data_IF_490699371453
#
_entry.id   IF_490699371453
#
_cell.length_a   1.000
_cell.length_b   1.000
_cell.length_c   1.000
_cell.angle_alpha   90.00
_cell.angle_beta   90.00
_cell.angle_gamma   90.00
#
_symmetry.space_group_name_H-M   'P 1'
#
loop_
_entity.id
_entity.type
_entity.pdbx_description
1 polymer ?
#
# COMPACT_ATOMS: atom_id res chain seq x y z
N UNK A 1 -11.42 -0.73 23.60
CA UNK A 1 -11.53 -1.27 22.49
C UNK A 1 -10.56 -0.66 21.52
N UNK A 2 -10.24 -1.35 20.58
CA UNK A 2 -9.01 -0.95 19.87
C UNK A 2 -10.01 -0.03 18.26
N UNK A 3 -10.44 0.38 18.49
CA UNK A 3 -11.38 1.67 17.94
C UNK A 3 -11.21 3.28 18.78
N UNK A 4 -10.53 4.01 17.71
CA UNK A 4 -10.15 5.39 17.49
C UNK A 4 -11.05 6.10 18.77
N UNK A 5 -10.45 6.76 19.82
CA UNK A 5 -11.09 7.71 19.99
C UNK A 5 -11.31 9.31 19.22
N UNK A 6 -12.60 9.25 18.46
CA UNK A 6 -12.78 10.33 17.28
C UNK A 6 -13.10 11.53 18.06
N UNK A 7 -13.26 12.09 19.71
CA UNK A 7 -13.56 13.06 19.84
C UNK A 7 -12.06 13.29 20.36
N UNK A 8 -11.43 12.63 21.24
CA UNK A 8 -10.68 13.47 21.17
C UNK A 8 -9.01 13.69 20.26
N UNK A 9 -9.40 12.77 19.56
CA UNK A 9 -8.45 12.70 17.84
C UNK A 9 -8.73 14.57 17.50
N UNK A 10 -9.62 14.40 17.04
CA UNK A 10 -10.21 15.35 16.09
C UNK A 10 -10.20 17.13 16.87
N UNK A 11 -10.28 16.74 18.37
CA UNK A 11 -10.28 18.13 19.15
C UNK A 11 -8.83 18.29 19.50
N UNK A 12 -7.96 17.48 19.50
CA UNK A 12 -6.31 17.58 18.92
C UNK A 12 -6.31 18.21 17.64
N UNK A 13 -6.31 17.49 16.83
CA UNK A 13 -5.99 18.32 15.39
C UNK A 13 -7.22 19.96 15.27
N UNK A 14 -8.16 20.09 15.50
CA UNK A 14 -8.62 21.43 15.40
C UNK A 14 -7.52 22.25 16.52
N UNK A 15 -7.29 22.14 17.96
CA UNK A 15 -6.47 22.54 18.89
C UNK A 15 -5.20 22.83 17.96
N UNK A 16 -4.27 22.17 17.34
CA UNK A 16 -3.20 21.81 16.53
C UNK A 16 -3.69 23.34 15.68
N UNK A 17 -4.43 22.91 14.92
CA UNK A 17 -5.34 24.07 13.63
C UNK A 17 -5.40 25.65 14.45
N UNK A 18 -5.53 25.58 15.83
CA UNK A 18 -6.10 26.90 16.36
C UNK A 18 -4.69 27.34 16.90
N UNK A 19 -3.67 26.61 17.12
CA UNK A 19 -2.65 27.62 17.73
C UNK A 19 -1.47 27.93 15.92
N UNK A 20 -1.90 27.54 14.71
CA UNK A 20 -1.58 28.31 13.79
C UNK A 20 -0.47 26.94 12.53
N UNK A 21 -1.11 25.94 13.24
CA UNK A 21 -0.50 24.81 12.03
C UNK A 21 -1.16 25.24 10.62
N UNK A 22 -0.52 25.09 9.81
CA UNK A 22 -1.36 25.43 8.46
C UNK A 22 -1.32 23.95 7.99
N UNK A 23 -0.73 22.80 8.33
CA UNK A 23 -1.30 21.57 7.93
C UNK A 23 -0.44 20.67 9.30
N UNK A 24 -1.80 19.56 9.31
CA UNK A 24 -1.21 18.43 10.33
C UNK A 24 -1.37 17.20 9.45
N UNK A 25 -0.16 16.39 9.72
CA UNK A 25 0.18 14.75 8.86
C UNK A 25 0.02 13.59 9.86
N UNK A 26 -0.20 12.81 9.68
CA UNK A 26 0.57 11.84 10.40
C UNK A 26 1.56 10.51 9.51
N UNK A 27 3.04 10.37 10.57
CA UNK A 27 3.55 9.47 10.23
C UNK A 27 2.93 7.97 9.72
N UNK A 28 2.36 7.54 10.68
CA UNK A 28 2.37 6.43 10.50
C UNK A 28 0.68 5.66 10.71
N UNK A 29 0.05 5.04 10.32
CA UNK A 29 -1.28 4.68 10.85
C UNK A 29 -1.65 3.50 10.75
N UNK A 30 -2.92 2.71 10.63
CA UNK A 30 -3.23 1.37 10.07
C UNK A 30 -4.92 1.03 10.04
N UNK A 31 -4.26 0.32 8.92
CA UNK A 31 -5.68 0.22 8.28
C UNK A 31 -7.19 -0.25 9.03
N UNK A 32 -6.56 -1.06 10.07
CA UNK A 32 -7.73 -1.42 10.99
C UNK A 32 -8.41 -0.20 11.67
N UNK A 33 -7.46 0.65 12.11
CA UNK A 33 -8.14 2.11 12.54
C UNK A 33 -9.24 2.90 11.58
N UNK A 34 -8.36 3.38 10.46
CA UNK A 34 -8.85 3.74 9.20
C UNK A 34 -10.29 3.16 9.26
N UNK A 35 -10.38 1.52 8.96
CA UNK A 35 -11.77 1.43 8.68
C UNK A 35 -13.58 0.85 9.97
N UNK A 36 -12.22 0.89 11.11
CA UNK A 36 -13.07 1.31 12.17
C UNK A 36 -13.95 2.70 12.67
N UNK A 37 -13.53 4.02 11.73
CA UNK A 37 -13.73 4.68 11.95
C UNK A 37 -13.72 5.97 10.55
N UNK A 38 -14.39 5.98 9.98
CA UNK A 38 -14.56 6.11 8.53
C UNK A 38 -15.03 8.08 8.62
N UNK A 39 -15.70 7.95 9.70
CA UNK A 39 -16.35 9.10 10.13
C UNK A 39 -15.04 10.42 10.60
N UNK A 40 -14.12 9.59 11.30
CA UNK A 40 -12.80 10.24 11.47
C UNK A 40 -11.84 10.41 10.56
N UNK A 41 -11.75 9.95 9.58
CA UNK A 41 -10.91 10.21 8.37
C UNK A 41 -11.35 11.29 7.65
N UNK A 42 -12.61 11.52 7.37
CA UNK A 42 -13.57 12.65 7.00
C UNK A 42 -13.21 13.61 7.73
N UNK A 43 -13.38 13.74 9.19
CA UNK A 43 -13.02 15.17 10.37
C UNK A 43 -11.79 15.69 9.91
N UNK A 44 -10.90 14.91 10.38
CA UNK A 44 -9.20 15.26 10.08
C UNK A 44 -8.91 15.73 8.68
N UNK A 45 -9.79 15.34 7.51
CA UNK A 45 -9.38 15.86 6.34
C UNK A 45 -10.09 17.04 6.30
N UNK A 46 -11.06 17.03 6.98
CA UNK A 46 -11.77 18.49 6.24
C UNK A 46 -11.16 19.66 7.44
N UNK A 47 -10.46 19.38 8.61
CA UNK A 47 -10.15 20.08 9.59
C UNK A 47 -8.96 20.77 8.87
N UNK A 48 -8.19 19.71 8.04
CA UNK A 48 -6.99 20.17 7.24
C UNK A 48 -7.16 20.86 6.27
N UNK A 49 -8.58 20.81 5.33
CA UNK A 49 -9.07 21.25 4.15
C UNK A 49 -8.38 21.07 2.80
N UNK A 50 -8.00 19.47 3.46
CA UNK A 50 -7.77 18.71 2.18
C UNK A 50 -8.21 18.66 0.99
N UNK A 51 -9.78 18.50 1.12
CA UNK A 51 -10.91 19.29 -0.11
C UNK A 51 -10.65 20.30 -1.24
N UNK A 52 -10.31 21.11 -0.25
CA UNK A 52 -10.37 22.91 -0.90
C UNK A 52 -8.98 22.96 -1.34
N UNK A 53 -8.08 22.56 -0.77
CA UNK A 53 -6.77 22.52 -1.13
C UNK A 53 -6.39 21.57 -2.32
N UNK A 54 -6.90 20.71 -2.22
CA UNK A 54 -6.16 19.66 -3.21
C UNK A 54 -5.14 18.93 -2.75
N UNK A 55 -4.71 19.07 -1.70
CA UNK A 55 -3.71 18.89 -1.15
C UNK A 55 -3.83 16.92 -0.85
N UNK A 56 -2.81 16.49 -0.99
CA UNK A 56 -2.63 14.61 -0.67
C UNK A 56 -1.68 14.64 0.19
N UNK A 57 -2.24 13.15 1.02
CA UNK A 57 -1.07 13.56 2.66
C UNK A 57 -0.58 12.22 2.59
N UNK A 58 1.02 11.81 2.53
CA UNK A 58 1.58 10.84 2.67
C UNK A 58 1.24 10.21 3.94
N UNK A 59 0.72 8.85 3.89
CA UNK A 59 0.96 8.56 5.62
C UNK A 59 1.32 7.22 5.68
N UNK A 60 2.77 5.93 6.09
CA UNK A 60 2.95 4.82 6.25
C UNK A 60 2.05 4.08 6.50
N UNK A 61 1.94 2.60 5.93
CA UNK A 61 0.66 1.67 6.62
C UNK A 61 0.91 0.89 6.05
N UNK A 62 1.09 -0.12 7.25
CA UNK A 62 1.55 -1.41 6.95
C UNK A 62 0.39 -2.58 6.39
N UNK A 63 0.30 -3.35 5.41
CA UNK A 63 -0.37 -4.83 5.29
C UNK A 63 0.15 -5.79 5.62
N UNK A 64 1.71 -5.90 5.57
CA UNK A 64 2.06 -7.20 5.56
C UNK A 64 1.99 -8.37 5.11
N UNK A 65 0.94 -8.95 5.02
CA UNK A 65 -0.13 -10.12 4.19
C UNK A 65 -1.21 -9.61 4.45
N UNK A 66 -2.22 -10.73 3.46
CA UNK A 66 -3.35 -10.76 3.64
C UNK A 66 -4.05 -12.14 3.39
N UNK A 67 -2.92 -13.41 3.56
CA UNK A 67 -3.14 -14.91 3.79
C UNK A 67 -3.83 -14.76 5.52
N UNK A 68 -5.26 -15.41 5.91
CA UNK A 68 -5.89 -15.62 6.85
C UNK A 68 -4.70 -16.17 7.94
N UNK A 69 -4.08 -17.47 7.25
CA UNK A 69 -3.46 -18.12 7.74
C UNK A 69 -2.02 -17.03 8.53
N UNK A 70 -1.41 -16.27 7.90
CA UNK A 70 -0.24 -15.49 8.04
C UNK A 70 -0.65 -14.69 9.03
N UNK A 71 -1.72 -13.81 8.36
CA UNK A 71 -2.34 -12.67 9.30
C UNK A 71 -2.67 -13.38 10.76
N UNK A 72 -3.11 -14.40 11.08
CA UNK A 72 -3.45 -15.18 12.45
C UNK A 72 -1.92 -15.47 13.61
N UNK A 73 -1.17 -15.67 12.52
CA UNK A 73 0.10 -15.96 12.86
C UNK A 73 1.21 -14.86 13.01
N UNK A 74 1.12 -13.58 12.59
CA UNK A 74 2.05 -12.79 12.42
C UNK A 74 1.87 -11.47 12.53
N UNK A 75 0.28 -10.68 12.16
CA UNK A 75 -0.01 -9.67 12.64
C UNK A 75 -0.64 -9.53 13.94
N UNK A 76 -0.91 -10.47 14.93
CA UNK A 76 -1.69 -10.19 16.50
C UNK A 76 -2.47 -9.61 16.62
N UNK A 77 -2.25 -7.70 17.15
CA UNK A 77 -2.97 -6.85 17.39
C UNK A 77 -3.55 -6.15 16.43
N UNK A 78 -2.71 -5.75 15.11
CA UNK A 78 -2.84 -4.76 14.28
C UNK A 78 -4.12 -5.01 13.40
N UNK A 79 -4.64 -6.31 13.59
CA UNK A 79 -6.34 -6.44 12.90
C UNK A 79 -7.24 -6.20 13.24
N UNK A 80 -7.19 -5.93 15.20
CA UNK A 80 -8.33 -5.70 16.31
C UNK A 80 -8.74 -4.44 15.65
N UNK A 81 -9.90 -3.80 15.06
CA UNK A 81 -11.21 -4.70 16.62
C UNK A 81 -11.54 -5.49 15.51
N UNK A 82 -11.19 -6.02 14.51
CA UNK A 82 -11.63 -6.61 13.20
C UNK A 82 -11.11 -8.17 13.75
N UNK A 83 -11.29 -9.18 13.22
CA UNK A 83 -10.73 -10.22 13.14
C UNK A 83 -9.89 -10.70 12.23
N UNK A 84 -9.05 -11.81 12.39
CA UNK A 84 -7.93 -12.07 11.09
C UNK A 84 -8.47 -11.93 10.08
N UNK A 85 -9.10 -13.16 10.09
CA UNK A 85 -9.93 -13.60 8.56
C UNK A 85 -10.38 -12.35 7.67
N UNK A 86 -10.92 -11.24 8.45
CA UNK A 86 -11.61 -9.93 7.88
C UNK A 86 -10.51 -8.96 7.33
N UNK A 87 -8.99 -9.44 7.65
CA UNK A 87 -8.11 -8.41 7.54
C UNK A 87 -8.05 -8.10 5.95
N UNK A 88 -7.68 -8.87 4.95
CA UNK A 88 -8.21 -8.49 4.00
C UNK A 88 -8.85 -7.76 3.45
N UNK A 89 -10.21 -7.59 3.59
CA UNK A 89 -11.68 -7.04 3.56
C UNK A 89 -11.21 -5.27 4.39
N UNK A 90 -10.81 -5.42 5.10
CA UNK A 90 -10.23 -4.25 6.24
C UNK A 90 -8.83 -3.57 5.15
N UNK A 91 -8.28 -4.25 4.44
CA UNK A 91 -7.02 -3.45 3.73
C UNK A 91 -7.75 -2.48 2.62
N UNK A 92 -8.91 -3.39 2.41
CA UNK A 92 -9.45 -2.63 0.81
C UNK A 92 -10.55 -2.09 1.40
N UNK A 93 -11.02 -1.95 2.38
CA UNK A 93 -12.03 -0.73 2.76
C UNK A 93 -10.99 0.61 3.25
N UNK A 94 -10.16 0.59 3.88
CA UNK A 94 -9.29 1.40 4.66
C UNK A 94 -8.33 2.16 3.34
N UNK A 95 -8.28 1.19 2.29
CA UNK A 95 -7.51 1.86 1.06
C UNK A 95 -8.50 2.68 0.20
N UNK A 96 -9.96 2.13 0.42
CA UNK A 96 -10.91 3.41 -0.41
C UNK A 96 -11.06 4.57 1.01
N UNK A 97 -11.65 4.37 1.43
CA UNK A 97 -11.60 5.66 2.75
C UNK A 97 -10.44 6.60 2.59
N UNK A 98 -9.36 6.15 2.83
CA UNK A 98 -7.96 6.84 2.50
C UNK A 98 -8.12 7.97 0.95
N UNK A 99 -8.24 7.13 -0.24
CA UNK A 99 -7.88 7.74 -1.44
C UNK A 99 -9.39 8.83 -1.47
N UNK A 100 -10.89 8.52 -0.99
CA UNK A 100 -11.78 9.34 -0.50
C UNK A 100 -11.34 10.51 -0.07
N UNK A 101 -10.99 10.82 1.02
CA UNK A 101 -10.48 11.17 1.88
C UNK A 101 -8.47 12.24 1.45
N UNK A 102 -8.66 12.40 0.41
CA UNK A 102 -6.87 12.84 -0.21
C UNK A 102 -5.84 12.42 0.50
N UNK A 103 -5.97 10.89 1.27
CA UNK A 103 -4.60 10.78 1.84
C UNK A 103 -3.90 9.42 1.02
N UNK A 104 -3.06 9.72 1.17
CA UNK A 104 -1.85 8.77 0.14
C UNK A 104 -1.29 7.60 0.68
N UNK A 105 -1.70 6.67 0.78
CA UNK A 105 -0.92 5.58 1.88
C UNK A 105 0.55 5.08 1.17
N UNK A 106 0.86 4.83 1.79
CA UNK A 106 2.78 4.18 1.62
C UNK A 106 2.48 2.63 2.37
N UNK A 107 1.88 1.31 2.20
CA UNK A 107 1.33 0.64 2.02
C UNK A 107 3.00 -0.07 2.15
N UNK A 108 3.28 -1.05 3.09
CA UNK A 108 4.24 -2.17 3.34
C UNK A 108 3.80 -3.64 2.92
N UNK A 109 4.28 -4.79 2.27
CA UNK A 109 4.24 -5.63 2.48
C UNK A 109 5.23 -6.42 2.55
N UNK A 110 5.34 -7.52 3.67
CA UNK A 110 6.64 -8.11 3.83
C UNK A 110 6.55 -9.64 2.99
N UNK A 111 7.33 -10.17 1.99
CA UNK A 111 7.49 -11.60 1.26
C UNK A 111 8.40 -12.00 1.51
N UNK A 112 8.47 -13.14 1.47
CA UNK A 112 9.35 -14.15 2.37
C UNK A 112 9.32 -14.71 3.73
N UNK A 113 8.10 -14.48 4.05
CA UNK A 113 7.86 -15.21 5.32
C UNK A 113 8.49 -17.04 5.26
N UNK A 114 9.42 -17.02 6.60
CA UNK A 114 9.73 -18.53 6.24
C UNK A 114 8.64 -19.85 6.18
N UNK A 115 7.09 -19.01 6.73
CA UNK A 115 6.73 -20.48 6.71
C UNK A 115 5.44 -20.26 5.60
N UNK A 116 5.92 -18.96 4.60
CA UNK A 116 4.85 -18.70 3.68
C UNK A 116 4.69 -19.63 2.54
N UNK A 117 3.50 -19.96 2.10
CA UNK A 117 3.34 -20.55 0.54
C UNK A 117 3.07 -20.22 -0.37
N UNK A 118 3.62 -20.84 -1.23
CA UNK A 118 2.24 -19.78 -2.83
C UNK A 118 1.28 -19.93 -2.85
N UNK A 119 0.60 -20.45 -2.00
CA UNK A 119 -0.87 -20.11 -1.84
C UNK A 119 -1.25 -19.49 -1.30
N UNK A 120 -0.43 -19.26 0.24
CA UNK A 120 -1.03 -17.90 0.81
C UNK A 120 -0.37 -16.30 0.19
N UNK A 121 0.49 -16.43 -0.74
CA UNK A 121 0.98 -15.36 -1.84
C UNK A 121 0.29 -14.50 -2.33
N UNK A 122 -0.98 -15.59 -3.10
CA UNK A 122 -1.85 -15.67 -4.02
C UNK A 122 -3.12 -14.83 -3.50
N UNK A 123 -3.36 -15.07 -2.28
CA UNK A 123 -4.41 -14.01 -1.49
C UNK A 123 -3.96 -12.36 -1.56
N UNK A 124 -2.06 -12.27 -1.71
CA UNK A 124 -1.53 -11.02 -1.40
C UNK A 124 -1.70 -10.37 -3.21
N UNK A 125 -1.32 -11.05 -4.24
CA UNK A 125 -1.48 -11.37 -5.79
C UNK A 125 -2.57 -10.51 -6.00
N UNK A 126 -4.35 -11.26 -5.50
CA UNK A 126 -5.05 -11.03 -5.65
C UNK A 126 -5.62 -9.61 -5.16
N UNK A 127 -5.35 -9.16 -4.29
CA UNK A 127 -5.27 -8.14 -3.43
C UNK A 127 -4.46 -6.87 -4.45
N UNK A 128 -3.75 -7.00 -5.05
CA UNK A 128 -2.77 -5.71 -5.58
C UNK A 128 -3.87 -5.89 -7.44
N UNK A 129 -4.29 -6.68 -7.48
CA UNK A 129 -5.31 -6.93 -8.55
C UNK A 129 -6.45 -6.02 -8.18
N UNK A 130 -7.05 -6.08 -6.99
CA UNK A 130 -8.22 -5.01 -6.62
C UNK A 130 -7.45 -3.71 -6.25
N UNK A 131 -6.51 -3.73 -6.24
CA UNK A 131 -6.02 -2.40 -6.00
C UNK A 131 -6.06 -1.60 -7.26
N UNK A 132 -5.74 -2.08 -8.53
CA UNK A 132 -5.54 -1.88 -9.94
C UNK A 132 -7.22 -1.25 -10.29
N UNK A 133 -7.94 -2.44 -10.05
CA UNK A 133 -9.24 -2.27 -10.13
C UNK A 133 -10.23 -0.82 -9.72
N UNK A 134 -9.59 -0.79 -8.40
CA UNK A 134 -9.95 0.31 -7.23
C UNK A 134 -9.63 2.04 -7.51
N UNK A 135 -8.78 1.74 -8.75
CA UNK A 135 -7.81 2.55 -8.83
C UNK A 135 -6.95 3.58 -7.56
N UNK A 136 -6.45 2.39 -6.68
CA UNK A 136 -6.10 2.75 -5.54
C UNK A 136 -4.56 3.91 -5.70
N UNK A 137 -4.55 4.96 -5.08
CA UNK A 137 -3.76 6.06 -5.45
C UNK A 137 -2.44 5.80 -4.56
N UNK A 138 -2.40 4.95 -3.62
CA UNK A 138 -0.81 4.50 -2.71
C UNK A 138 -0.07 3.92 -3.88
N UNK A 139 1.12 4.07 -2.84
CA UNK A 139 2.66 3.30 -2.90
C UNK A 139 2.20 1.72 -2.08
N UNK A 140 3.15 0.81 -2.77
CA UNK A 140 3.21 -0.17 -1.51
C UNK A 140 4.20 -0.80 -2.35
N UNK A 141 5.01 -0.86 -1.29
CA UNK A 141 6.84 -1.05 -0.94
C UNK A 141 6.67 -2.59 -0.65
N UNK A 142 7.38 -4.05 -1.35
CA UNK A 142 7.56 -4.77 -1.15
C UNK A 142 8.77 -4.69 -0.19
N UNK A 143 8.49 -5.10 1.40
CA UNK A 143 9.45 -5.56 1.71
C UNK A 143 10.23 -7.06 1.96
N UNK A 144 11.58 -7.23 1.54
CA UNK A 144 11.54 -8.93 1.50
C UNK A 144 11.59 -8.77 2.99
N UNK A 145 11.09 -10.23 3.49
CA UNK A 145 11.63 -10.60 5.26
C UNK A 145 12.92 -10.70 5.74
N UNK A 146 12.96 -9.98 6.43
CA UNK A 146 14.70 -9.96 7.52
C UNK A 146 14.56 -10.51 8.81
N UNK A 147 15.24 -11.66 9.35
CA UNK A 147 15.33 -12.13 10.52
C UNK A 147 16.02 -11.49 11.40
N UNK A 148 15.61 -10.95 12.72
CA UNK A 148 17.01 -10.61 13.40
C UNK A 148 17.93 -11.19 13.81
N UNK A 149 18.27 -12.16 13.44
CA UNK A 149 19.54 -13.49 13.51
C UNK A 149 20.46 -13.36 12.20
N UNK A 150 19.76 -12.77 10.70
CA UNK A 150 20.21 -12.56 9.86
C UNK A 150 20.24 -13.83 8.73
N UNK A 151 20.80 -15.03 9.19
CA UNK A 151 20.54 -16.50 9.00
C UNK A 151 19.67 -17.30 8.53
N UNK A 152 18.41 -16.51 8.61
CA UNK A 152 17.16 -16.72 7.49
C UNK A 152 16.20 -15.96 6.52
N UNK A 153 17.29 -14.57 6.52
CA UNK A 153 17.02 -13.61 5.96
C UNK A 153 16.79 -13.87 4.21
N UNK A 154 15.87 -13.17 4.12
CA UNK A 154 14.97 -13.44 2.42
C UNK A 154 16.12 -12.51 1.43
N UNK A 155 17.00 -13.18 0.64
CA UNK A 155 17.52 -12.30 -0.52
C UNK A 155 17.23 -12.19 -1.84
N UNK A 156 16.96 -11.56 -2.52
CA UNK A 156 16.16 -11.56 -3.97
C UNK A 156 16.82 -12.49 -4.88
N UNK A 157 17.89 -13.42 -4.57
CA UNK A 157 18.34 -14.67 -4.80
C UNK A 157 17.68 -15.79 -5.15
N UNK A 158 16.33 -16.05 -3.62
CA UNK A 158 15.80 -16.87 -3.72
C UNK A 158 14.43 -16.85 -3.42
N UNK A 159 14.02 -16.15 -3.82
CA UNK A 159 12.23 -16.25 -4.58
C UNK A 159 11.85 -17.20 -4.93
N UNK A 160 10.83 -17.27 -5.04
CA UNK A 160 10.18 -18.42 -5.69
C UNK A 160 9.46 -17.65 -6.50
N UNK A 161 8.74 -18.39 -7.73
CA UNK A 161 7.51 -17.86 -8.85
C UNK A 161 6.59 -16.63 -8.22
N UNK A 162 5.67 -17.45 -7.41
CA UNK A 162 4.66 -16.60 -6.59
C UNK A 162 5.02 -14.78 -5.99
N UNK A 163 6.47 -15.35 -4.64
CA UNK A 163 7.03 -14.18 -4.41
C UNK A 163 7.47 -13.38 -5.45
N UNK A 164 8.24 -13.42 -6.40
CA UNK A 164 8.71 -12.55 -7.66
C UNK A 164 7.17 -12.14 -8.06
N UNK A 165 6.33 -12.70 -8.24
CA UNK A 165 5.00 -12.04 -9.14
C UNK A 165 4.62 -11.20 -7.83
N UNK A 166 4.37 -11.64 -6.56
CA UNK A 166 4.15 -10.23 -5.87
C UNK A 166 4.75 -9.41 -5.85
N UNK A 167 5.88 -9.19 -5.85
CA UNK A 167 7.21 -8.25 -6.01
C UNK A 167 6.86 -7.13 -7.33
N UNK A 168 6.70 -8.25 -8.75
CA UNK A 168 6.15 -7.65 -9.60
C UNK A 168 5.14 -6.80 -9.68
N UNK A 169 4.08 -7.14 -9.18
CA UNK A 169 2.68 -6.64 -9.40
C UNK A 169 2.59 -5.34 -8.36
N UNK A 170 3.45 -5.15 -7.33
CA UNK A 170 3.54 -4.14 -6.55
C UNK A 170 4.30 -3.12 -7.04
N UNK A 171 5.46 -3.59 -8.03
CA UNK A 171 6.46 -2.17 -8.48
C UNK A 171 5.52 -1.57 -9.82
N UNK A 172 4.49 -2.66 -10.49
CA UNK A 172 3.57 -2.04 -11.38
C UNK A 172 2.66 -0.98 -11.56
N UNK A 173 2.11 -1.68 -9.73
CA UNK A 173 0.85 -0.47 -9.02
C UNK A 173 2.18 0.62 -8.61
N UNK A 174 3.01 0.76 -8.25
CA UNK A 174 3.92 1.72 -7.70
C UNK A 174 4.31 2.74 -9.22
N UNK A 175 4.64 1.73 -10.56
CA UNK A 175 4.36 2.92 -12.11
C UNK A 175 3.30 3.66 -12.32
N UNK A 176 2.70 2.84 -12.03
CA UNK A 176 1.59 3.48 -12.62
C UNK A 176 0.98 4.56 -11.84
N UNK A 177 1.26 4.65 -10.26
CA UNK A 177 0.51 5.51 -9.37
C UNK A 177 1.90 6.95 -10.02
N UNK A 178 2.84 6.75 -10.13
CA UNK A 178 4.08 7.59 -10.38
C UNK A 178 3.47 8.24 -11.58
N UNK A 179 3.40 7.70 -12.60
CA UNK A 179 2.48 7.85 -13.46
C UNK A 179 1.92 9.30 -13.93
N UNK A 180 0.68 8.84 -12.74
CA UNK A 180 0.08 9.76 -12.96
C UNK A 180 -0.25 10.85 -11.22
N UNK A 181 0.65 10.54 -10.80
CA UNK A 181 1.45 11.79 -9.86
C UNK A 181 2.17 12.66 -10.74
N UNK A 182 3.64 12.20 -11.79
CA UNK A 182 3.58 12.95 -12.60
C UNK A 182 3.01 14.28 -13.18
N UNK A 183 1.67 14.99 -14.12
CA UNK A 183 1.06 15.30 -14.56
C UNK A 183 0.91 16.46 -13.72
N UNK A 184 0.66 15.99 -11.92
CA UNK A 184 0.19 16.79 -10.88
C UNK A 184 1.59 17.53 -10.37
N UNK A 185 2.43 17.05 -10.13
CA UNK A 185 4.21 17.52 -10.22
C UNK A 185 4.17 19.01 -11.14
N UNK A 186 4.27 18.28 -12.56
CA UNK A 186 4.27 19.36 -13.49
C UNK A 186 3.56 20.44 -13.90
N UNK A 187 2.13 20.03 -13.42
CA UNK A 187 1.40 21.44 -13.24
C UNK A 187 1.29 22.24 -12.21
N UNK A 188 2.07 21.91 -11.18
CA UNK A 188 2.31 22.79 -10.16
C UNK A 188 3.65 23.88 -10.35
N UNK A 189 3.31 24.98 -10.12
CA UNK A 189 3.46 26.28 -11.08
C UNK A 189 5.18 26.72 -10.48
N UNK A 190 5.09 25.67 -9.32
CA UNK A 190 6.47 26.37 -8.97
C UNK A 190 7.82 26.06 -9.71
N UNK A 191 8.30 25.05 -10.54
CA UNK A 191 9.14 24.82 -11.49
C UNK A 191 9.12 25.13 -12.89
N UNK A 192 10.14 26.11 -13.10
CA UNK A 192 10.29 26.34 -14.63
C UNK A 192 9.74 25.26 -15.80
N UNK A 193 9.57 25.35 -16.96
CA UNK A 193 9.09 24.23 -18.19
C UNK A 193 10.56 24.18 -17.89
N UNK A 194 11.52 24.31 -18.39
CA UNK A 194 13.04 23.92 -18.59
C UNK A 194 13.17 22.31 -17.75
N UNK A 195 12.99 22.91 -16.03
CA UNK A 195 12.75 21.81 -15.02
C UNK A 195 12.03 21.02 -15.24
N UNK A 196 10.49 20.88 -15.30
CA UNK A 196 9.86 20.06 -15.31
C UNK A 196 9.95 19.34 -16.64
N UNK A 197 10.40 19.56 -17.60
CA UNK A 197 11.11 18.31 -19.00
C UNK A 197 12.32 17.71 -18.28
N UNK A 198 13.03 18.30 -17.45
CA UNK A 198 14.49 17.55 -16.77
C UNK A 198 13.65 16.48 -15.95
N UNK A 199 13.13 17.22 -15.01
CA UNK A 199 12.24 15.87 -13.85
C UNK A 199 11.83 14.89 -14.22
N UNK A 200 10.81 15.06 -15.39
CA UNK A 200 10.30 14.09 -16.12
C UNK A 200 10.67 13.01 -16.69
N UNK A 201 12.20 13.62 -17.57
CA UNK A 201 13.32 12.77 -18.15
C UNK A 201 14.00 11.77 -17.13
N UNK A 202 14.14 12.31 -15.88
CA UNK A 202 14.81 11.17 -14.71
C UNK A 202 14.03 10.75 -14.41
N UNK A 203 12.37 10.95 -14.09
CA UNK A 203 11.99 10.23 -13.73
C UNK A 203 11.79 9.11 -14.54
N UNK A 204 11.28 9.23 -15.83
CA UNK A 204 11.22 7.76 -17.08
C UNK A 204 12.77 7.09 -17.08
N UNK A 205 13.60 7.80 -17.19
CA UNK A 205 14.89 7.09 -17.12
C UNK A 205 14.74 6.06 -15.87
N UNK A 206 14.95 6.62 -13.95
CA UNK A 206 15.13 6.12 -13.48
C UNK A 206 13.82 4.83 -13.09
N UNK A 207 12.50 4.80 -13.55
CA UNK A 207 11.64 3.91 -13.94
C UNK A 207 11.93 2.70 -14.56
N UNK A 208 12.57 3.10 -16.06
CA UNK A 208 13.18 2.40 -16.90
C UNK A 208 14.13 1.52 -16.43
N UNK A 209 15.18 2.11 -16.14
CA UNK A 209 16.14 1.22 -15.37
C UNK A 209 15.98 0.38 -14.76
N UNK A 210 15.02 0.70 -13.34
CA UNK A 210 14.36 -0.53 -12.56
C UNK A 210 13.69 -1.47 -13.11
N UNK A 211 12.90 -1.07 -14.13
CA UNK A 211 11.98 -2.40 -14.82
C UNK A 211 12.96 -2.92 -15.45
N UNK A 212 14.37 -2.32 -16.07
CA UNK A 212 15.02 -3.27 -17.13
C UNK A 212 16.12 -3.87 -15.90
N UNK A 213 16.36 -3.71 -14.60
CA UNK A 213 16.98 -4.23 -13.54
C UNK A 213 15.84 -5.39 -13.40
N UNK A 214 14.90 -5.30 -12.69
CA UNK A 214 13.61 -6.27 -12.73
C UNK A 214 13.62 -7.32 -13.27
N UNK A 215 13.67 -7.16 -15.00
CA UNK A 215 13.68 -7.98 -15.49
C UNK A 215 14.67 -8.99 -15.75
N UNK A 216 15.98 -8.13 -15.45
CA UNK A 216 17.03 -8.79 -15.71
C UNK A 216 17.15 -10.11 -14.72
N UNK A 217 16.87 -9.30 -13.49
CA UNK A 217 16.54 -10.10 -11.80
C UNK A 217 16.05 -11.81 -12.20
N UNK A 218 14.69 -11.30 -12.59
CA UNK A 218 13.85 -12.68 -13.22
C UNK A 218 14.49 -13.44 -13.83
N UNK A 219 15.49 -12.93 -14.89
CA UNK A 219 15.87 -14.06 -16.04
C UNK A 219 17.20 -14.84 -15.15
N UNK A 220 17.61 -14.25 -14.33
CA UNK A 220 19.06 -15.07 -13.50
C UNK A 220 17.99 -15.79 -12.52
N UNK A 221 17.41 -15.49 -12.02
CA UNK A 221 16.14 -16.12 -10.76
C UNK A 221 15.57 -17.78 -11.75
N UNK A 222 15.01 -17.32 -12.58
CA UNK A 222 14.07 -18.47 -13.28
C UNK A 222 14.43 -18.68 -14.98
N UNK A 223 16.14 -19.28 -14.81
CA UNK A 223 16.73 -19.91 -16.11
C UNK A 223 16.21 -19.22 -17.62
N UNK A 224 16.52 -17.74 -17.31
CA UNK A 224 15.91 -17.01 -18.59
C UNK A 224 14.51 -16.93 -19.36
N UNK A 225 13.43 -17.28 -17.75
CA UNK A 225 12.05 -16.92 -18.15
C UNK A 225 11.60 -15.59 -18.34
N UNK A 226 10.92 -15.06 -18.83
CA UNK A 226 10.07 -13.62 -19.09
C UNK A 226 9.58 -13.28 -17.39
N UNK A 227 9.37 -12.42 -17.13
CA UNK A 227 8.23 -12.00 -15.85
C UNK A 227 6.84 -12.18 -16.46
N UNK A 228 6.66 -12.30 -17.71
CA UNK A 228 5.30 -12.14 -18.15
C UNK A 228 5.11 -13.31 -18.42
N UNK A 229 5.85 -14.85 -18.52
CA UNK A 229 5.91 -16.11 -18.69
C UNK A 229 5.27 -16.81 -16.56
N UNK A 230 5.88 -15.88 -15.70
CA UNK A 230 5.66 -16.26 -15.00
C UNK A 230 4.28 -16.01 -14.41
N UNK A 231 4.09 -14.42 -14.27
CA UNK A 231 2.74 -13.83 -13.87
C UNK A 231 1.75 -14.36 -14.51
N UNK A 232 1.42 -14.62 -15.49
CA UNK A 232 0.49 -15.35 -16.45
C UNK A 232 -0.28 -16.56 -15.90
N UNK A 233 1.19 -17.15 -14.92
CA UNK A 233 0.46 -18.56 -14.37
C UNK A 233 -0.20 -18.02 -12.94
N UNK A 234 0.28 -16.76 -12.37
CA UNK A 234 -0.80 -16.71 -11.06
C UNK A 234 -2.04 -15.69 -11.32
N UNK A 235 -1.82 -14.98 -12.77
CA UNK A 235 -2.70 -14.18 -13.04
C UNK A 235 -4.62 -14.87 -13.31
N UNK A 236 -4.61 -16.06 -12.73
CA UNK A 236 -5.83 -16.42 -12.27
C UNK A 236 -6.60 -15.84 -10.80
N UNK A 237 -7.34 -15.05 -11.10
CA UNK A 237 -7.80 -15.02 -10.15
C UNK A 237 -8.70 -15.63 -8.77
N UNK A 238 -8.60 -16.21 -8.07
CA UNK A 238 -9.46 -16.16 -6.86
C UNK A 238 -9.71 -15.01 -6.64
N UNK A 239 -11.20 -14.89 -6.82
CA UNK A 239 -11.81 -13.78 -6.37
C UNK A 239 -12.30 -14.54 -5.63
N UNK A 240 -11.30 -14.35 -4.07
CA UNK A 240 -11.93 -14.27 -2.62
C UNK A 240 -12.36 -13.38 -2.20
N UNK A 241 -13.79 -13.36 -2.38
CA UNK A 241 -14.46 -12.96 -1.87
C UNK A 241 -14.64 -12.96 -0.55
N UNK A 242 -13.62 -12.10 0.20
CA UNK A 242 -13.63 -12.48 1.60
C UNK A 242 -15.11 -12.01 2.31
N UNK A 243 -15.66 -12.59 3.61
CA UNK A 243 -17.02 -11.98 3.44
C UNK A 243 -17.02 -10.72 3.94
N UNK A 244 -17.98 -9.96 3.29
CA UNK A 244 -17.82 -8.54 3.66
C UNK A 244 -17.98 -8.27 4.86
N UNK A 245 -17.40 -7.08 5.02
CA UNK A 245 -17.29 -6.38 6.71
C UNK A 245 -18.77 -6.69 7.00
N UNK A 246 -19.47 -7.01 8.00
CA UNK A 246 -20.42 -6.61 8.82
C UNK A 246 -20.54 -5.17 9.87
N UNK A 247 -20.47 -4.29 9.35
CA UNK A 247 -20.34 -2.89 10.01
C UNK A 247 -21.12 -3.44 10.91
N UNK A 248 -20.52 -3.70 12.37
CA UNK A 248 -21.34 -3.74 13.42
C UNK A 248 -21.45 -2.12 13.99
N UNK A 249 -22.27 -1.45 13.33
CA UNK A 249 -23.48 -0.52 13.72
C UNK A 249 -23.21 -0.19 15.14
N UNK A 250 -22.79 0.62 15.89
CA UNK A 250 -22.93 0.96 16.84
C UNK A 250 -24.03 2.22 16.64
#
# INVERSE_FOLDING_TARGET
DFIPNRDAITELWKGLKGLGANFIGTTHMTFSAVAADPELMRQISSINKQDETGRWLATNLGIETVAPNMVKKHLGVKTRPFAPEEWGSVVREGAKILNENHWFPAATIIIGWPDETPDDVQYTIDMMSDFREMNFRGLVAPLLYQDFSEKNSMHFGNLNEAQFTLFWKCWENNLRVINDIIPIILRNKTYGPPMKVFMYGILKAGTWAIMRYLRGLCKDLFNGRTPDEIIDKYARSRSVSAPKIQTKKL
#
